data_IF_267950177918
#
_entry.id   IF_267950177918
#
_cell.length_a   1.000
_cell.length_b   1.000
_cell.length_c   1.000
_cell.angle_alpha   90.00
_cell.angle_beta   90.00
_cell.angle_gamma   90.00
#
_symmetry.space_group_name_H-M   'P 1'
#
loop_
_entity.id
_entity.type
_entity.pdbx_description
1 polymer ?
#
# COMPACT_ATOMS: atom_id res chain seq x y z
N UNK A 1 -2.09 43.01 12.05
CA UNK A 1 -2.29 41.98 11.93
C UNK A 1 -2.65 40.93 11.03
N UNK A 2 -1.79 40.93 10.32
CA UNK A 2 -1.50 40.63 8.37
C UNK A 2 -0.65 39.71 8.27
N UNK A 3 -0.42 38.63 9.69
CA UNK A 3 0.44 37.26 8.92
C UNK A 3 -0.11 36.23 8.72
N UNK A 4 -1.16 35.64 9.11
CA UNK A 4 -1.74 34.89 9.36
C UNK A 4 -2.14 34.27 8.14
N UNK A 5 -2.55 34.65 6.56
CA UNK A 5 -3.00 34.99 5.37
C UNK A 5 -2.40 34.15 4.76
N UNK A 6 -1.10 34.29 4.91
CA UNK A 6 -0.03 34.07 3.98
C UNK A 6 0.45 32.44 4.07
N UNK A 7 0.51 31.84 5.32
CA UNK A 7 0.90 30.46 5.68
C UNK A 7 -0.39 29.19 5.20
N UNK A 8 -1.35 29.84 5.25
CA UNK A 8 -2.15 28.97 4.73
C UNK A 8 -2.23 28.53 3.22
N UNK A 9 -1.80 29.75 2.30
CA UNK A 9 -1.86 29.16 1.01
C UNK A 9 -0.57 28.66 0.86
N UNK A 10 0.10 28.41 1.64
CA UNK A 10 1.81 27.90 1.49
C UNK A 10 1.36 26.13 2.00
N UNK A 11 0.64 26.02 2.58
CA UNK A 11 0.10 24.88 2.80
C UNK A 11 -0.85 23.90 2.22
N UNK A 12 -1.80 24.66 1.46
CA UNK A 12 -2.73 24.34 0.57
C UNK A 12 -2.02 24.26 -0.87
N UNK A 13 -1.22 25.30 -1.14
CA UNK A 13 -0.36 24.41 -2.14
C UNK A 13 0.62 23.77 -1.98
N UNK A 14 1.03 23.09 -1.13
CA UNK A 14 1.75 22.44 -0.98
C UNK A 14 1.10 20.55 -0.69
N UNK A 15 -0.41 20.66 -0.65
CA UNK A 15 -1.36 19.76 -0.82
C UNK A 15 -1.49 19.48 -1.95
N UNK A 16 -2.06 20.36 -2.88
CA UNK A 16 -2.17 20.92 -4.14
C UNK A 16 -1.20 20.75 -5.44
N UNK A 17 -0.28 20.86 -4.78
CA UNK A 17 1.14 21.04 -5.92
C UNK A 17 1.64 20.02 -6.10
N UNK A 18 1.06 18.66 -5.20
CA UNK A 18 2.00 17.46 -5.45
C UNK A 18 0.54 17.05 -6.86
N UNK A 19 -0.66 17.22 -7.10
CA UNK A 19 -1.56 17.33 -7.96
C UNK A 19 -0.79 16.85 -9.54
N UNK A 20 -0.09 17.81 -10.10
CA UNK A 20 0.44 18.01 -11.70
C UNK A 20 1.20 17.16 -11.69
N UNK A 21 2.20 16.48 -11.05
CA UNK A 21 2.93 15.13 -10.84
C UNK A 21 2.06 13.84 -10.34
N UNK A 22 1.50 14.35 -8.99
CA UNK A 22 0.98 13.46 -8.03
C UNK A 22 -0.17 13.04 -8.72
N UNK A 23 -0.98 12.95 -10.11
CA UNK A 23 -2.28 12.97 -10.60
C UNK A 23 -1.70 11.00 -11.20
N UNK A 24 -0.53 11.69 -11.96
CA UNK A 24 0.13 10.61 -12.14
C UNK A 24 1.42 9.40 -11.17
N UNK A 25 1.90 10.03 -10.06
CA UNK A 25 2.00 9.11 -8.83
C UNK A 25 1.08 8.65 -8.42
N UNK A 26 0.01 8.45 -8.19
CA UNK A 26 -1.28 8.04 -7.62
C UNK A 26 -1.92 7.27 -8.27
N UNK A 27 -2.07 7.34 -9.55
CA UNK A 27 -2.34 6.03 -10.32
C UNK A 27 -1.40 5.41 -10.71
N UNK A 28 -0.14 5.49 -10.46
CA UNK A 28 1.15 4.75 -10.61
C UNK A 28 0.72 3.96 -9.62
N UNK A 29 0.69 4.41 -8.01
CA UNK A 29 0.22 3.52 -6.44
C UNK A 29 -1.15 2.92 -6.75
N UNK A 30 -1.90 3.28 -7.01
CA UNK A 30 -2.96 2.89 -7.71
C UNK A 30 -2.99 1.68 -8.28
N UNK A 31 -2.31 1.89 -9.44
CA UNK A 31 -2.31 0.81 -9.93
C UNK A 31 -1.63 -0.53 -10.09
N UNK A 32 -0.43 -0.21 -9.13
CA UNK A 32 0.20 -0.81 -8.60
C UNK A 32 -0.40 -2.23 -6.99
N UNK A 33 -0.76 -1.02 -6.44
CA UNK A 33 -1.29 -1.64 -5.38
C UNK A 33 -3.42 -2.54 -6.13
N UNK A 34 -3.45 -2.12 -6.80
CA UNK A 34 -4.18 -3.35 -7.69
C UNK A 34 -3.55 -4.65 -8.24
N UNK A 35 -2.32 -4.45 -8.69
CA UNK A 35 -1.65 -5.38 -8.80
C UNK A 35 -1.17 -6.21 -8.21
N UNK A 36 -1.04 -5.93 -6.94
CA UNK A 36 -0.98 -6.21 -5.29
C UNK A 36 -1.96 -7.45 -4.86
N UNK A 37 -3.09 -6.72 -5.17
CA UNK A 37 -4.23 -7.45 -4.86
C UNK A 37 -4.55 -8.36 -5.43
N UNK A 38 -4.60 -8.40 -6.92
CA UNK A 38 -4.57 -9.49 -7.61
C UNK A 38 -3.85 -10.42 -7.75
N UNK A 39 -2.61 -10.71 -7.36
CA UNK A 39 -1.61 -11.27 -7.08
C UNK A 39 -1.48 -12.13 -6.14
N UNK A 40 -1.86 -11.13 -4.96
CA UNK A 40 -2.20 -11.74 -3.38
C UNK A 40 -3.36 -12.50 -3.60
N UNK A 41 -4.25 -12.46 -4.10
CA UNK A 41 -5.24 -13.87 -4.60
C UNK A 41 -5.07 -15.05 -4.76
N UNK A 42 -3.85 -14.85 -4.85
CA UNK A 42 -3.28 -16.38 -5.94
C UNK A 42 -1.83 -16.65 -4.91
N UNK A 43 -2.55 -17.90 -3.75
CA UNK A 43 -1.87 -18.17 -2.47
C UNK A 43 -2.18 -20.09 -2.59
N UNK A 44 -0.93 -20.41 -2.81
CA UNK A 44 -0.87 -21.80 -2.17
C UNK A 44 -1.11 -22.04 -0.44
N UNK A 45 -2.21 -22.62 -0.04
CA UNK A 45 -2.57 -22.82 1.48
C UNK A 45 -1.16 -23.97 2.06
N UNK A 46 -0.25 -23.84 1.99
CA UNK A 46 0.96 -24.88 2.57
C UNK A 46 0.72 -24.53 3.92
N UNK A 47 0.87 -25.48 4.55
CA UNK A 47 0.57 -25.96 5.88
C UNK A 47 2.84 -25.28 6.32
N UNK A 48 3.09 -24.29 7.20
CA UNK A 48 2.40 -23.66 8.34
C UNK A 48 2.24 -22.09 7.83
N UNK A 49 2.88 -22.02 6.51
CA UNK A 49 2.50 -20.60 6.31
C UNK A 49 2.32 -20.51 5.11
N UNK A 50 1.16 -19.64 4.61
CA UNK A 50 0.68 -19.65 3.01
C UNK A 50 1.89 -18.84 2.35
N UNK A 51 2.07 -19.64 1.00
CA UNK A 51 3.06 -19.08 0.23
C UNK A 51 2.40 -18.27 -0.64
N UNK A 52 2.51 -16.91 -0.85
CA UNK A 52 1.45 -16.33 -1.65
C UNK A 52 2.35 -15.51 -2.82
N UNK A 53 1.94 -15.02 -4.15
CA UNK A 53 2.57 -14.20 -4.57
C UNK A 53 2.59 -12.33 -4.66
N UNK A 54 1.73 -12.61 -3.61
CA UNK A 54 2.10 -11.14 -2.69
C UNK A 54 3.38 -10.50 -2.72
N UNK A 55 4.18 -11.56 -2.14
CA UNK A 55 5.41 -11.29 -1.90
C UNK A 55 6.34 -10.88 -3.40
N UNK A 56 6.15 -11.62 -3.78
CA UNK A 56 6.88 -11.31 -5.73
C UNK A 56 6.16 -9.85 -5.87
N UNK A 57 4.81 -9.25 -5.91
CA UNK A 57 4.33 -7.83 -6.49
C UNK A 57 4.84 -7.10 -5.78
N UNK A 58 5.51 -7.03 -4.07
CA UNK A 58 5.49 -6.16 -3.40
C UNK A 58 7.30 -6.06 -3.89
N UNK A 59 8.19 -7.19 -4.07
CA UNK A 59 9.60 -6.48 -4.60
C UNK A 59 9.13 -6.40 -6.20
N UNK A 60 8.21 -6.72 -6.93
CA UNK A 60 8.15 -5.75 -8.13
C UNK A 60 7.64 -4.36 -7.68
N UNK A 61 6.86 -4.48 -7.13
CA UNK A 61 6.77 -2.51 -6.73
C UNK A 61 7.52 -1.35 -6.36
N UNK A 62 8.65 -2.50 -5.32
CA UNK A 62 9.82 -1.45 -4.91
C UNK A 62 10.90 -1.32 -5.68
N UNK A 63 10.98 -2.64 -6.34
CA UNK A 63 12.18 -2.22 -7.75
C UNK A 63 11.34 -1.20 -9.41
N UNK A 64 10.11 -0.86 -8.94
CA UNK A 64 9.78 -0.48 -10.52
C UNK A 64 9.36 1.14 -9.54
N UNK A 65 9.11 1.07 -8.94
CA UNK A 65 8.40 2.95 -8.15
C UNK A 65 9.61 3.08 -7.38
N UNK A 66 9.86 4.57 -7.15
CA UNK A 66 10.35 5.01 -6.65
C UNK A 66 10.16 5.17 -4.67
N UNK A 67 11.27 4.61 -3.78
CA UNK A 67 10.98 4.21 -2.33
C UNK A 67 9.57 4.81 -1.94
N UNK A 68 9.50 6.13 -2.31
CA UNK A 68 8.12 7.01 -1.46
C UNK A 68 6.89 6.75 -1.81
N UNK A 69 7.01 6.26 -3.40
CA UNK A 69 5.68 6.29 -3.77
C UNK A 69 5.49 4.90 -3.67
N UNK A 70 6.18 3.73 -3.36
CA UNK A 70 6.21 1.88 -3.07
C UNK A 70 5.69 1.98 -1.82
N UNK A 71 6.57 2.96 -0.86
CA UNK A 71 5.61 2.91 0.84
C UNK A 71 4.25 3.01 0.88
N UNK A 72 3.74 4.05 0.10
CA UNK A 72 2.93 4.37 -0.23
C UNK A 72 1.46 3.50 -0.45
N UNK A 73 2.05 2.84 -1.41
CA UNK A 73 0.96 2.05 -2.63
C UNK A 73 1.07 0.30 -1.18
N UNK A 74 1.93 0.18 -0.73
CA UNK A 74 1.89 -1.02 -0.02
C UNK A 74 0.50 -0.76 1.43
N UNK A 75 1.04 0.48 1.96
CA UNK A 75 0.28 1.39 3.02
C UNK A 75 -0.93 0.91 2.98
N UNK A 76 -1.35 2.21 1.42
CA UNK A 76 -3.08 1.61 0.73
C UNK A 76 -3.26 -0.21 1.23
N UNK A 77 -2.66 -0.68 0.20
CA UNK A 77 -2.94 -1.55 0.54
C UNK A 77 -3.35 -2.80 1.64
N UNK A 78 -2.04 -2.45 2.52
CA UNK A 78 -2.79 -2.90 4.30
C UNK A 78 -4.08 -1.96 4.51
N UNK A 79 -4.23 -0.27 4.55
CA UNK A 79 -5.18 0.23 5.06
C UNK A 79 -6.34 -0.87 4.45
N UNK A 80 -6.49 -0.90 2.74
CA UNK A 80 -7.48 -2.12 2.08
C UNK A 80 -8.07 -3.31 3.05
N UNK A 81 -6.76 -3.82 3.40
CA UNK A 81 -7.59 -5.24 4.06
C UNK A 81 -7.60 -5.03 5.65
N UNK A 82 -6.99 -3.75 5.95
CA UNK A 82 -7.54 -3.85 7.74
C UNK A 82 -9.00 -3.72 7.61
N UNK A 83 -9.71 -2.40 6.63
CA UNK A 83 -10.91 -2.44 6.35
C UNK A 83 -11.85 -3.42 6.02
N UNK A 84 -11.27 -4.55 5.90
CA UNK A 84 -11.77 -6.26 5.95
C UNK A 84 -12.30 -6.47 4.49
N UNK A 85 -11.57 -5.69 3.42
CA UNK A 85 -11.54 -5.90 2.02
C UNK A 85 -10.51 -7.33 2.08
N UNK A 86 -11.29 -8.46 1.36
CA UNK A 86 -10.60 -9.84 1.05
C UNK A 86 -9.68 -9.67 -0.03
N UNK A 87 -8.71 -8.36 0.48
CA UNK A 87 -7.14 -8.63 -0.59
C UNK A 87 -6.07 -9.33 0.29
N UNK A 88 -6.19 -10.17 1.08
CA UNK A 88 -5.25 -10.82 1.82
C UNK A 88 -5.43 -12.08 1.03
N UNK A 89 -4.41 -13.07 0.77
CA UNK A 89 -3.92 -14.21 0.48
C UNK A 89 -5.18 -15.26 0.82
N UNK A 90 -5.66 -15.87 0.15
CA UNK A 90 -6.35 -17.02 0.21
C UNK A 90 -8.27 -16.36 0.57
N UNK A 91 -8.73 -15.16 0.33
CA UNK A 91 -10.06 -14.57 0.55
C UNK A 91 -9.73 -14.07 1.56
N UNK A 92 -8.97 -13.88 2.59
CA UNK A 92 -8.95 -13.86 3.57
C UNK A 92 -8.50 -11.89 3.65
N UNK A 93 -9.28 -11.34 4.72
CA UNK A 93 -9.61 -10.03 5.17
C UNK A 93 -9.79 -9.94 6.75
N UNK A 94 -9.31 -8.38 7.01
CA UNK A 94 -9.37 -7.86 8.42
C UNK A 94 -8.47 -8.01 9.28
N UNK A 95 -8.93 -7.47 10.73
CA UNK A 95 -7.74 -7.27 11.28
C UNK A 95 -7.10 -8.67 11.64
N UNK A 96 -8.21 -9.57 11.64
CA UNK A 96 -7.92 -10.92 12.40
C UNK A 96 -6.62 -11.65 11.48
N UNK A 97 -6.25 -11.46 9.95
CA UNK A 97 -4.90 -11.23 9.36
C UNK A 97 -3.90 -10.61 9.65
N UNK A 98 -3.65 -9.36 10.65
CA UNK A 98 -3.09 -9.01 11.48
C UNK A 98 -2.49 -9.30 12.55
N UNK A 99 -3.67 -9.91 13.02
CA UNK A 99 -3.12 -10.90 14.30
C UNK A 99 -2.97 -12.17 14.49
N UNK A 100 -3.07 -12.41 13.34
CA UNK A 100 -2.59 -14.47 13.00
C UNK A 100 -1.62 -14.40 12.62
N UNK A 101 -0.88 -15.98 11.98
CA UNK A 101 0.63 -15.71 11.68
C UNK A 101 1.27 -14.88 10.53
N UNK A 102 0.07 -14.81 9.82
CA UNK A 102 0.83 -13.67 8.46
C UNK A 102 0.84 -12.37 8.80
N UNK A 103 0.39 -11.64 9.68
CA UNK A 103 0.21 -10.54 10.65
C UNK A 103 1.98 -9.91 10.16
N UNK A 104 2.48 -10.40 10.66
CA UNK A 104 3.97 -9.72 10.75
C UNK A 104 4.92 -9.92 9.33
N UNK A 105 4.63 -10.61 8.61
CA UNK A 105 5.07 -10.38 7.23
C UNK A 105 4.22 -9.38 6.56
N UNK A 106 2.92 -9.04 7.09
CA UNK A 106 2.57 -7.76 6.43
C UNK A 106 3.18 -6.85 6.79
N UNK A 107 3.75 -6.62 8.16
CA UNK A 107 4.23 -5.46 9.09
C UNK A 107 5.34 -5.03 7.83
N UNK A 108 6.27 -6.37 7.51
CA UNK A 108 7.15 -6.23 7.15
C UNK A 108 7.81 -5.89 5.13
N UNK A 109 6.18 -5.80 4.79
CA UNK A 109 6.22 -5.24 3.51
C UNK A 109 6.62 -3.72 3.34
N UNK A 110 6.32 -2.47 3.99
CA UNK A 110 6.42 -1.29 4.24
C UNK A 110 8.10 -1.08 5.15
N UNK A 111 8.63 -2.05 5.23
CA UNK A 111 10.05 -2.08 5.56
C UNK A 111 10.52 -2.11 4.14
N UNK A 112 10.28 -2.96 3.44
CA UNK A 112 10.89 -3.36 2.09
C UNK A 112 10.96 -2.32 1.00
N UNK A 113 9.91 -1.68 1.03
CA UNK A 113 9.35 -1.07 -0.21
C UNK A 113 10.30 0.40 0.13
#
# INVERSE_FOLDING_TARGET
>A
MKQTSCNYNVTKDNIAKEESTSVKNLVLTGMFTAVICVLSQISIPTQPIPFTLALFAIFLTGALLPPRAALLSVLVYLLLGAFGLPVFAGFKGGIHVLTGMTGGYLMAYPFMS
#
